data_IF_780962306087
#
_entry.id   IF_780962306087
#
_cell.length_a   1.000
_cell.length_b   1.000
_cell.length_c   1.000
_cell.angle_alpha   90.00
_cell.angle_beta   90.00
_cell.angle_gamma   90.00
#
_symmetry.space_group_name_H-M   'P 1'
#
loop_
_entity.id
_entity.type
_entity.pdbx_description
1 polymer ?
#
# COMPACT_ATOMS: atom_id res chain seq x y z
N UNK A 1 6.53 10.96 8.95
CA UNK A 1 5.42 11.48 8.76
C UNK A 1 6.17 11.73 6.97
N UNK A 2 5.07 11.29 6.03
CA UNK A 2 5.08 11.61 4.89
C UNK A 2 4.14 13.28 4.64
N UNK A 3 5.13 13.81 3.88
CA UNK A 3 4.42 15.42 3.60
C UNK A 3 3.15 15.02 3.04
N UNK A 4 2.19 15.62 3.43
CA UNK A 4 0.71 15.44 3.30
C UNK A 4 0.10 15.86 1.85
N UNK A 5 0.60 16.00 0.78
CA UNK A 5 0.79 15.94 -0.55
C UNK A 5 1.37 15.39 -1.46
N UNK A 6 2.89 14.55 -0.92
CA UNK A 6 3.40 14.14 -1.86
C UNK A 6 2.68 12.85 -2.39
N UNK A 7 2.10 12.30 -3.53
CA UNK A 7 2.06 11.12 -3.43
C UNK A 7 3.51 9.77 -3.75
N UNK A 8 3.15 9.05 -2.65
CA UNK A 8 4.23 8.10 -2.72
C UNK A 8 4.03 6.55 -3.23
N UNK A 9 4.95 6.01 -4.26
CA UNK A 9 4.57 4.95 -4.87
C UNK A 9 5.25 3.87 -4.04
N UNK A 10 4.22 3.36 -3.90
CA UNK A 10 4.42 1.60 -3.08
C UNK A 10 5.49 0.89 -3.78
N UNK A 11 6.80 0.41 -3.20
CA UNK A 11 7.70 0.08 -3.87
C UNK A 11 7.85 -1.63 -3.70
N UNK A 12 6.68 -2.28 -2.58
CA UNK A 12 5.86 -3.56 -2.46
C UNK A 12 4.49 -3.98 -2.82
N UNK A 13 4.01 -5.13 -3.04
CA UNK A 13 2.63 -5.29 -3.30
C UNK A 13 1.93 -5.30 -2.23
N UNK A 14 0.79 -4.62 -2.46
CA UNK A 14 0.03 -4.78 -0.78
C UNK A 14 -1.25 -5.24 -1.48
N UNK A 15 -2.11 -6.01 -0.29
CA UNK A 15 -3.40 -6.67 -0.77
C UNK A 15 -4.51 -5.99 0.44
N UNK A 16 -5.75 -5.60 -0.16
CA UNK A 16 -6.94 -5.26 0.74
C UNK A 16 -7.21 -5.98 2.10
N UNK A 17 -7.49 -6.40 2.82
CA UNK A 17 -8.28 -6.92 4.00
C UNK A 17 -9.17 -6.40 4.78
N UNK A 18 -9.96 -7.46 5.61
CA UNK A 18 -10.53 -6.53 6.42
C UNK A 18 -9.62 -5.90 7.77
N UNK A 19 -10.19 -4.54 8.36
CA UNK A 19 -9.84 -3.77 8.72
C UNK A 19 -8.43 -3.15 8.42
N UNK A 20 -7.97 -3.35 6.91
CA UNK A 20 -7.30 -2.25 6.45
C UNK A 20 -6.50 -3.00 5.02
N UNK A 21 -4.65 -2.15 4.96
CA UNK A 21 -3.88 -3.12 4.28
C UNK A 21 -2.74 -3.88 4.54
N UNK A 22 -2.17 -5.06 4.03
CA UNK A 22 -0.92 -5.26 4.29
C UNK A 22 -0.01 -5.62 3.42
N UNK A 23 1.21 -5.59 3.36
CA UNK A 23 2.21 -6.15 2.75
C UNK A 23 1.80 -7.97 2.27
N UNK A 24 1.78 -7.49 0.71
CA UNK A 24 1.02 -8.82 0.09
C UNK A 24 2.04 -10.49 0.82
N UNK A 25 3.21 -10.04 0.75
CA UNK A 25 4.88 -11.10 1.04
C UNK A 25 4.55 -11.14 2.29
N UNK A 26 3.93 -10.41 3.13
CA UNK A 26 4.76 -10.98 4.86
C UNK A 26 3.36 -10.78 5.66
N UNK A 27 2.29 -10.35 5.04
CA UNK A 27 1.01 -10.33 6.03
C UNK A 27 1.27 -8.96 7.01
N UNK A 28 2.25 -8.22 7.03
CA UNK A 28 2.41 -6.98 7.86
C UNK A 28 1.45 -5.75 7.14
N UNK A 29 0.87 -5.44 8.64
CA UNK A 29 -0.61 -4.12 8.83
C UNK A 29 0.38 -3.24 7.66
N UNK A 30 0.47 -2.37 6.95
CA UNK A 30 0.71 -0.66 6.51
C UNK A 30 -0.35 0.24 6.41
N UNK A 31 -0.33 1.18 6.93
CA UNK A 31 -0.64 2.37 6.50
C UNK A 31 -0.60 3.20 5.51
N UNK A 32 -1.85 2.95 4.51
CA UNK A 32 -1.65 3.42 3.22
C UNK A 32 -2.95 4.17 2.62
N UNK A 33 -2.88 5.47 2.48
CA UNK A 33 -4.32 5.37 1.86
C UNK A 33 -4.01 5.78 0.17
N UNK A 34 -4.38 4.65 -0.71
CA UNK A 34 -4.42 4.45 -2.04
C UNK A 34 -5.21 6.03 -2.86
N UNK A 35 -4.45 6.88 -3.58
CA UNK A 35 -5.20 7.47 -4.64
C UNK A 35 -5.40 7.16 -5.64
N UNK A 36 -4.93 6.09 -6.47
CA UNK A 36 -4.05 5.63 -7.63
C UNK A 36 -3.65 3.88 -7.61
N UNK A 37 -4.28 3.40 -8.70
CA UNK A 37 -4.38 1.63 -8.36
C UNK A 37 -3.60 1.31 -9.93
N UNK A 38 -2.30 0.39 -9.36
CA UNK A 38 -1.25 -0.19 -10.36
C UNK A 38 -1.68 -1.70 -9.91
N UNK A 39 -1.44 -2.33 -11.24
CA UNK A 39 -1.24 -3.77 -10.96
C UNK A 39 0.31 -4.31 -10.81
N UNK A 40 0.28 -5.03 -9.88
CA UNK A 40 1.85 -5.81 -9.45
C UNK A 40 2.35 -6.56 -10.34
N UNK A 41 2.98 -6.31 -11.08
CA UNK A 41 3.78 -7.83 -12.18
C UNK A 41 4.17 -8.78 -11.30
N UNK A 42 4.22 -10.17 -11.74
CA UNK A 42 4.39 -11.30 -10.84
C UNK A 42 5.61 -11.54 -11.16
#
# INVERSE_FOLDING_TARGET
>A
MIEGHAIHRLVFPCRRIFGGWIKAMTGEHVAVQPTHWRIWPR
#
